data_IF_922447765640
#
_entry.id   IF_922447765640
#
_cell.length_a   1.000
_cell.length_b   1.000
_cell.length_c   1.000
_cell.angle_alpha   90.00
_cell.angle_beta   90.00
_cell.angle_gamma   90.00
#
_symmetry.space_group_name_H-M   'P 1'
#
loop_
_entity.id
_entity.type
_entity.pdbx_description
1 polymer ?
#
# COMPACT_ATOMS: atom_id res chain seq x y z
N UNK A 1 29.13 -5.25 -8.25
CA UNK A 1 27.84 -4.02 -8.16
C UNK A 1 28.17 -3.03 -9.18
N UNK A 2 27.14 -3.12 -10.53
CA UNK A 2 27.13 -1.61 -10.89
C UNK A 2 26.47 -0.68 -10.59
N UNK A 3 26.91 0.92 -10.00
CA UNK A 3 26.43 1.79 -9.03
C UNK A 3 25.70 2.57 -10.11
N UNK A 4 25.03 2.25 -11.00
CA UNK A 4 23.47 2.71 -11.75
C UNK A 4 22.16 2.69 -10.87
N UNK A 5 21.85 3.61 -11.15
CA UNK A 5 20.49 4.46 -10.29
C UNK A 5 19.22 4.11 -11.71
N UNK A 6 18.07 3.57 -11.07
CA UNK A 6 17.16 3.62 -11.93
C UNK A 6 16.12 4.60 -11.19
N UNK A 7 15.23 5.49 -12.28
CA UNK A 7 13.77 5.76 -11.79
C UNK A 7 13.33 4.98 -12.46
N UNK A 8 11.80 4.20 -11.68
CA UNK A 8 10.49 3.41 -12.48
C UNK A 8 9.12 4.13 -11.84
N UNK A 9 8.72 4.49 -13.14
CA UNK A 9 7.34 5.13 -13.72
C UNK A 9 6.19 4.02 -13.82
N UNK A 10 5.15 4.04 -12.83
CA UNK A 10 3.92 2.43 -13.11
C UNK A 10 2.70 3.53 -12.97
N UNK A 11 1.92 3.18 -13.81
CA UNK A 11 0.52 3.45 -13.79
C UNK A 11 -0.18 3.09 -13.24
N UNK A 12 -1.70 3.28 -12.19
CA UNK A 12 -2.49 2.46 -11.74
C UNK A 12 -3.65 2.91 -11.96
N UNK A 13 -4.32 2.28 -12.55
CA UNK A 13 -6.01 2.89 -13.26
C UNK A 13 -6.70 1.93 -13.03
N UNK A 14 -8.22 1.92 -12.84
CA UNK A 14 -9.45 0.95 -12.73
C UNK A 14 -9.32 0.83 -14.15
N UNK A 15 -9.90 -0.98 -14.54
CA UNK A 15 -11.01 -0.77 -15.80
C UNK A 15 -12.10 -1.54 -15.66
N UNK A 16 -13.04 -1.46 -15.28
CA UNK A 16 -14.25 -2.26 -14.99
C UNK A 16 -14.22 -2.31 -13.63
N UNK A 17 -14.24 -3.69 -12.79
CA UNK A 17 -13.75 -4.24 -11.59
C UNK A 17 -12.20 -4.25 -11.28
N UNK A 18 -11.05 -4.49 -12.66
CA UNK A 18 -10.10 -4.65 -12.27
C UNK A 18 -9.10 -3.24 -11.57
N UNK A 19 -7.99 -3.62 -11.21
CA UNK A 19 -6.98 -2.81 -11.03
C UNK A 19 -5.88 -3.29 -12.22
N UNK A 20 -5.59 -2.44 -12.99
CA UNK A 20 -4.36 -2.54 -13.56
C UNK A 20 -2.89 -1.79 -13.00
N UNK A 21 -2.13 -2.38 -13.60
CA UNK A 21 -0.86 -1.67 -13.12
C UNK A 21 0.42 -1.55 -14.34
N UNK A 22 0.32 -1.01 -15.49
CA UNK A 22 1.13 -0.62 -16.02
C UNK A 22 2.59 0.41 -15.76
N UNK A 23 3.89 -0.47 -16.85
CA UNK A 23 4.76 0.08 -16.50
C UNK A 23 5.24 1.19 -17.69
N UNK A 24 4.79 2.83 -17.36
CA UNK A 24 5.14 3.79 -18.12
C UNK A 24 7.01 3.85 -18.79
N UNK A 25 7.72 3.57 -17.62
CA UNK A 25 9.15 4.10 -17.57
C UNK A 25 10.16 3.19 -16.46
N UNK A 26 10.85 2.50 -17.22
CA UNK A 26 12.77 2.37 -16.45
C UNK A 26 13.61 3.13 -16.94
N UNK A 27 14.17 4.59 -16.29
CA UNK A 27 15.25 5.28 -16.77
C UNK A 27 16.31 5.50 -15.81
N UNK A 28 17.77 4.93 -16.54
CA UNK A 28 18.53 5.05 -16.00
C UNK A 28 18.80 6.58 -16.10
N UNK A 29 19.21 7.02 -14.37
CA UNK A 29 20.01 8.19 -14.23
C UNK A 29 21.13 8.02 -14.85
N UNK A 30 21.93 8.68 -15.28
CA UNK A 30 23.46 9.34 -14.77
C UNK A 30 23.88 10.61 -13.94
N UNK A 31 22.98 11.07 -13.43
CA UNK A 31 22.95 12.64 -12.86
C UNK A 31 22.52 12.43 -11.92
N UNK A 32 22.67 13.63 -10.87
CA UNK A 32 22.40 13.17 -9.44
C UNK A 32 21.02 13.72 -9.10
N UNK A 33 20.17 12.50 -8.10
CA UNK A 33 18.85 12.71 -8.02
C UNK A 33 18.11 13.89 -7.35
N UNK A 34 18.46 14.81 -8.42
CA UNK A 34 17.53 16.32 -7.35
C UNK A 34 16.53 16.48 -7.41
N UNK A 35 15.51 16.78 -6.56
CA UNK A 35 14.42 16.97 -6.58
C UNK A 35 13.22 17.29 -8.01
N UNK A 36 14.43 18.55 -8.44
CA UNK A 36 13.69 19.06 -10.16
C UNK A 36 14.25 18.10 -11.46
N UNK A 37 15.23 17.70 -11.43
CA UNK A 37 15.12 16.41 -12.16
C UNK A 37 14.36 15.43 -12.35
N UNK A 38 14.06 14.85 -10.85
CA UNK A 38 12.68 13.78 -11.10
C UNK A 38 11.89 14.85 -11.22
N UNK A 39 11.30 15.56 -10.97
CA UNK A 39 10.15 16.63 -11.44
C UNK A 39 10.06 16.45 -13.17
N UNK A 40 11.27 16.95 -13.72
CA UNK A 40 11.57 17.01 -14.94
C UNK A 40 10.88 15.82 -15.82
N UNK A 41 12.22 14.34 -15.46
CA UNK A 41 11.60 13.19 -15.83
C UNK A 41 9.90 12.58 -15.69
N UNK A 42 9.20 12.83 -14.08
CA UNK A 42 8.10 12.83 -14.30
C UNK A 42 6.65 13.27 -15.51
N UNK A 43 7.33 14.64 -15.74
CA UNK A 43 6.58 15.43 -16.28
C UNK A 43 6.48 15.39 -17.84
N UNK A 44 7.99 14.40 -18.47
CA UNK A 44 8.43 13.99 -19.56
C UNK A 44 7.74 13.11 -19.90
N UNK A 45 7.56 11.80 -19.12
CA UNK A 45 7.31 10.72 -19.33
C UNK A 45 5.93 10.81 -19.14
N UNK A 46 4.72 11.84 -18.52
CA UNK A 46 3.41 12.39 -18.55
C UNK A 46 2.95 12.78 -20.39
N UNK A 47 3.96 13.81 -20.77
CA UNK A 47 4.15 13.93 -22.03
C UNK A 47 3.95 13.21 -23.06
N UNK A 48 5.01 11.91 -22.96
CA UNK A 48 5.50 10.99 -23.61
C UNK A 48 4.05 10.01 -24.25
N UNK A 49 2.97 9.46 -22.76
CA UNK A 49 2.47 9.23 -22.70
C UNK A 49 1.04 9.47 -22.86
N UNK A 50 1.00 10.93 -23.14
CA UNK A 50 -0.46 11.79 -23.64
C UNK A 50 -0.84 11.82 -22.15
N UNK A 51 -0.37 11.64 -21.11
CA UNK A 51 -1.32 12.01 -19.74
C UNK A 51 -1.57 13.21 -19.62
N UNK A 52 -2.76 13.53 -19.10
CA UNK A 52 -2.85 15.22 -18.38
C UNK A 52 -2.83 15.14 -16.91
N UNK A 53 -1.99 16.39 -16.67
CA UNK A 53 -1.63 16.27 -14.91
C UNK A 53 -2.89 16.05 -14.18
N UNK A 54 -4.24 16.87 -14.45
CA UNK A 54 -5.36 16.82 -13.95
C UNK A 54 -5.74 15.70 -13.51
N UNK A 55 -5.32 14.86 -14.47
CA UNK A 55 -5.78 12.95 -14.43
C UNK A 55 -5.03 12.59 -13.11
N UNK A 56 -3.58 12.84 -12.88
CA UNK A 56 -3.41 12.20 -11.72
C UNK A 56 -3.43 12.55 -10.41
N UNK A 57 -4.36 11.77 -9.68
CA UNK A 57 -5.30 11.67 -8.78
C UNK A 57 -3.81 11.53 -7.26
N UNK A 58 -3.29 11.04 -7.36
CA UNK A 58 -2.04 10.63 -6.54
C UNK A 58 -0.53 10.22 -6.63
N UNK A 59 0.46 10.11 -6.27
CA UNK A 59 1.81 9.67 -6.67
C UNK A 59 2.54 8.64 -5.24
N UNK A 60 2.68 8.03 -5.58
CA UNK A 60 3.06 7.09 -3.77
C UNK A 60 4.76 6.61 -4.34
N UNK A 61 5.26 7.44 -3.37
CA UNK A 61 6.88 6.77 -3.60
C UNK A 61 7.73 6.46 -2.14
N UNK A 62 8.40 6.29 -1.73
CA UNK A 62 9.54 5.75 -0.63
C UNK A 62 10.09 6.96 0.55
N UNK A 63 9.19 7.97 0.17
CA UNK A 63 9.57 8.98 1.38
C UNK A 63 10.92 9.92 1.42
N UNK A 64 11.75 9.65 0.43
CA UNK A 64 12.60 9.97 0.36
C UNK A 64 12.58 11.49 -0.07
N UNK A 65 13.33 12.47 0.83
CA UNK A 65 13.00 13.99 0.49
C UNK A 65 12.97 14.76 -1.10
N UNK A 66 13.76 14.03 -1.72
CA UNK A 66 13.91 14.00 -3.03
C UNK A 66 12.95 14.01 -3.73
N UNK A 67 12.35 12.98 -3.29
CA UNK A 67 11.29 12.25 -4.37
C UNK A 67 9.61 13.14 -3.82
N UNK A 68 9.45 13.06 -2.33
CA UNK A 68 8.75 13.83 -1.95
C UNK A 68 8.79 15.55 -2.45
N UNK A 69 9.54 16.57 -2.92
CA UNK A 69 9.70 17.55 -3.25
C UNK A 69 9.75 17.29 -4.54
N UNK A 70 10.24 16.15 -5.43
CA UNK A 70 10.12 16.05 -6.73
C UNK A 70 8.24 16.59 -6.91
N UNK A 71 7.40 15.43 -6.51
CA UNK A 71 6.12 15.13 -6.42
C UNK A 71 5.70 16.55 -6.32
N UNK A 72 5.81 17.27 -5.09
CA UNK A 72 5.19 18.29 -5.07
C UNK A 72 5.37 19.98 -6.52
N UNK A 73 6.80 19.71 -6.72
CA UNK A 73 6.63 20.48 -8.08
C UNK A 73 6.26 20.31 -9.41
N UNK A 74 6.27 18.79 -9.51
CA UNK A 74 5.38 17.92 -10.54
C UNK A 74 4.03 18.16 -10.41
N UNK A 75 3.68 18.26 -9.32
CA UNK A 75 1.81 17.48 -9.25
C UNK A 75 1.59 18.23 -8.22
N UNK A 76 2.34 19.31 -7.06
CA UNK A 76 1.62 19.86 -6.30
C UNK A 76 1.29 18.79 -5.15
N UNK A 77 0.72 19.05 -3.91
CA UNK A 77 -0.12 17.94 -2.91
C UNK A 77 -0.63 16.70 -2.71
N UNK A 78 -0.09 16.25 -4.02
CA UNK A 78 -0.86 14.86 -4.52
C UNK A 78 0.64 13.59 -4.04
N UNK A 79 1.09 13.60 -3.12
CA UNK A 79 2.07 12.63 -2.93
C UNK A 79 1.64 11.97 -1.57
N UNK A 80 1.39 10.62 -1.87
CA UNK A 80 1.28 9.82 -0.86
C UNK A 80 2.04 8.79 -0.29
N UNK A 81 3.05 8.65 1.06
CA UNK A 81 3.95 7.86 1.52
C UNK A 81 3.55 5.89 1.08
N UNK A 82 4.27 5.83 0.32
CA UNK A 82 4.53 4.23 0.41
C UNK A 82 4.44 3.65 2.17
N UNK A 83 3.02 2.81 2.12
CA UNK A 83 2.33 2.39 3.55
C UNK A 83 3.99 1.25 3.62
N UNK A 84 4.17 0.19 2.91
CA UNK A 84 5.01 -0.62 3.35
C UNK A 84 6.70 -0.19 3.20
N UNK A 85 7.20 0.85 2.75
CA UNK A 85 7.96 1.33 3.14
C UNK A 85 8.15 1.65 4.52
N UNK A 86 7.04 2.29 4.93
CA UNK A 86 7.12 3.09 6.47
C UNK A 86 7.09 2.00 7.54
N UNK A 87 6.36 1.14 7.18
CA UNK A 87 6.27 -0.21 7.67
C UNK A 87 7.78 -0.99 8.13
N UNK A 88 8.42 -0.89 7.29
CA UNK A 88 9.36 -1.55 7.04
C UNK A 88 10.63 0.10 7.99
N UNK A 89 10.61 1.11 7.82
CA UNK A 89 10.68 1.93 8.62
C UNK A 89 10.80 1.81 10.21
N UNK A 90 9.31 1.45 10.20
CA UNK A 90 8.86 1.12 11.94
C UNK A 90 9.76 -0.16 12.12
N UNK A 91 9.55 -1.27 12.11
CA UNK A 91 10.42 -2.16 12.43
C UNK A 91 12.04 -2.21 12.27
N UNK A 92 12.52 -1.41 11.45
CA UNK A 92 14.27 -0.94 11.28
C UNK A 92 14.57 -0.35 12.56
N UNK A 93 13.75 1.07 12.76
CA UNK A 93 14.37 1.59 13.80
C UNK A 93 13.89 1.35 15.17
N UNK A 94 12.45 0.80 15.22
CA UNK A 94 11.91 0.48 16.91
C UNK A 94 13.50 -0.87 17.33
N UNK A 95 14.03 -1.82 16.00
CA UNK A 95 15.12 -2.56 16.29
C UNK A 95 16.26 -2.37 16.73
N UNK A 96 16.45 -1.24 16.24
CA UNK A 96 17.61 -0.30 15.99
C UNK A 96 17.58 0.63 17.33
N UNK A 97 17.00 1.04 18.07
CA UNK A 97 16.94 1.70 19.26
C UNK A 97 17.16 0.77 20.60
N UNK A 98 16.48 -0.72 20.41
CA UNK A 98 16.68 -1.52 22.05
C UNK A 98 18.28 -2.12 21.69
N UNK A 99 19.04 -1.38 22.03
CA UNK A 99 20.58 -1.95 22.08
C UNK A 99 20.52 -3.57 22.43
N UNK A 100 19.98 -3.71 23.60
CA UNK A 100 19.86 -5.05 24.28
C UNK A 100 19.34 -6.13 22.58
N UNK A 101 18.50 -5.88 22.54
CA UNK A 101 17.71 -6.73 21.03
C UNK A 101 18.92 -6.69 20.23
N UNK A 102 19.83 -5.89 19.34
CA UNK A 102 20.79 -5.62 18.81
C UNK A 102 22.05 -6.50 19.22
N UNK A 103 22.30 -6.63 20.55
CA UNK A 103 23.04 -7.60 20.71
C UNK A 103 22.86 -8.84 20.80
N UNK A 104 21.38 -9.35 20.86
CA UNK A 104 20.51 -10.44 20.86
C UNK A 104 20.71 -10.99 19.08
N UNK A 105 20.37 -10.32 18.61
CA UNK A 105 20.31 -10.31 16.93
C UNK A 105 22.08 -10.42 16.68
N UNK A 106 23.07 -10.07 17.01
CA UNK A 106 24.10 -10.46 16.93
C UNK A 106 24.55 -11.89 17.09
N UNK A 107 24.24 -12.02 18.14
CA UNK A 107 24.60 -13.67 19.11
C UNK A 107 23.76 -14.34 18.03
N UNK A 108 22.47 -14.70 17.64
CA UNK A 108 21.75 -15.54 17.13
C UNK A 108 22.56 -15.42 15.53
N UNK A 109 22.97 -13.95 14.75
CA UNK A 109 24.03 -13.83 12.97
C UNK A 109 24.90 -15.17 13.78
N UNK A 110 25.88 -14.94 14.43
CA UNK A 110 26.94 -15.60 14.53
C UNK A 110 26.81 -17.03 14.23
N UNK A 111 25.74 -17.75 15.40
CA UNK A 111 25.45 -18.88 15.52
C UNK A 111 25.08 -19.57 13.74
N UNK A 112 23.89 -18.49 13.14
CA UNK A 112 23.68 -18.86 12.14
C UNK A 112 25.01 -19.13 11.04
N UNK A 113 25.18 -17.97 10.65
CA UNK A 113 26.89 -17.63 10.19
C UNK A 113 27.70 -19.26 9.88
N UNK A 114 28.06 -19.14 11.34
CA UNK A 114 28.71 -20.32 11.43
C UNK A 114 28.22 -21.54 11.11
N UNK A 115 26.86 -22.30 11.27
CA UNK A 115 26.64 -23.38 10.92
C UNK A 115 27.00 -23.03 9.20
N UNK A 116 26.32 -22.06 8.64
CA UNK A 116 26.53 -21.52 7.30
C UNK A 116 28.05 -21.92 6.31
N UNK A 117 29.18 -21.81 7.50
CA UNK A 117 30.43 -21.99 7.11
C UNK A 117 30.59 -23.07 7.48
N UNK A 118 30.41 -23.60 8.50
CA UNK A 118 30.24 -25.21 8.20
C UNK A 118 29.68 -26.46 7.49
N UNK A 119 30.17 -27.11 6.49
CA UNK A 119 29.64 -27.61 5.89
C UNK A 119 29.42 -29.34 6.67
N UNK A 120 30.02 -29.49 7.52
CA UNK A 120 29.83 -30.77 8.82
C UNK A 120 28.38 -30.66 9.40
N UNK A 121 28.36 -29.56 9.98
CA UNK A 121 27.71 -29.09 11.19
C UNK A 121 26.24 -28.68 10.23
N UNK A 122 26.37 -27.60 9.03
CA UNK A 122 25.01 -28.22 8.23
C UNK A 122 24.27 -29.10 7.43
N UNK A 123 25.03 -29.78 8.04
CA UNK A 123 24.48 -31.48 7.36
C UNK A 123 24.49 -32.32 8.40
N UNK A 124 24.84 -32.24 9.55
CA UNK A 124 23.96 -32.77 10.60
C UNK A 124 22.89 -32.02 10.55
N UNK A 125 22.62 -30.48 10.45
CA UNK A 125 21.01 -30.01 11.16
C UNK A 125 20.03 -30.22 9.96
N UNK A 126 20.59 -30.60 8.90
CA UNK A 126 20.04 -31.02 7.54
C UNK A 126 19.28 -33.07 7.57
N UNK A 127 20.21 -33.30 8.40
CA UNK A 127 19.78 -34.92 8.41
C UNK A 127 18.93 -34.81 10.16
N UNK A 128 19.23 -33.98 10.75
CA UNK A 128 18.69 -33.85 12.36
C UNK A 128 17.36 -33.04 11.63
N UNK A 129 16.74 -32.38 10.75
CA UNK A 129 15.68 -31.91 10.51
C UNK A 129 14.96 -32.62 9.12
N UNK A 130 14.04 -34.07 9.78
CA UNK A 130 12.98 -34.54 8.73
C UNK A 130 13.00 -34.07 7.42
N UNK A 131 12.91 -32.36 7.14
CA UNK A 131 12.41 -31.98 6.35
C UNK A 131 13.75 -30.96 5.29
N UNK A 132 15.12 -31.39 5.62
CA UNK A 132 16.14 -30.72 5.25
C UNK A 132 16.28 -29.34 5.54
N UNK A 133 15.41 -28.59 6.86
CA UNK A 133 15.30 -27.71 7.13
C UNK A 133 16.60 -26.72 7.34
N UNK A 134 17.06 -25.98 6.62
CA UNK A 134 18.02 -24.55 7.19
C UNK A 134 17.94 -23.53 7.56
N UNK A 135 19.02 -23.05 8.09
CA UNK A 135 18.87 -22.03 8.95
C UNK A 135 18.57 -20.26 7.82
N UNK A 136 17.64 -19.77 8.77
CA UNK A 136 18.09 -18.17 7.31
C UNK A 136 19.25 -17.49 7.74
N UNK A 137 20.12 -16.65 7.14
CA UNK A 137 20.70 -15.60 7.39
C UNK A 137 19.78 -14.21 6.88
N UNK A 138 20.03 -13.36 8.08
CA UNK A 138 19.70 -12.22 7.76
C UNK A 138 20.32 -11.50 6.45
N UNK A 139 19.44 -11.16 5.66
CA UNK A 139 20.01 -10.04 4.66
C UNK A 139 19.32 -8.32 5.06
N UNK A 140 20.42 -7.32 5.35
CA UNK A 140 20.55 -6.67 6.28
C UNK A 140 19.21 -5.45 5.51
N UNK A 141 19.16 -5.65 4.07
CA UNK A 141 18.47 -4.46 3.36
C UNK A 141 16.90 -5.01 3.42
N UNK A 142 16.70 -5.93 4.41
CA UNK A 142 15.09 -6.12 4.84
C UNK A 142 14.57 -6.90 6.34
N UNK A 143 13.96 -5.78 6.89
CA UNK A 143 13.83 -6.65 8.78
C UNK A 143 13.31 -7.99 8.62
N UNK A 144 12.49 -8.00 7.67
CA UNK A 144 11.64 -9.38 7.54
C UNK A 144 12.69 -10.38 7.46
N UNK A 145 13.77 -10.30 7.08
CA UNK A 145 14.93 -11.09 7.32
C UNK A 145 15.47 -11.47 8.64
N UNK A 146 15.61 -10.31 9.42
CA UNK A 146 15.76 -10.69 10.57
C UNK A 146 15.15 -11.57 11.43
N UNK A 147 13.81 -11.10 11.23
CA UNK A 147 12.37 -11.79 11.88
C UNK A 147 12.73 -13.08 12.01
N UNK A 148 12.80 -13.38 10.52
CA UNK A 148 12.61 -15.17 9.75
C UNK A 148 13.66 -15.76 10.19
N UNK A 149 15.08 -15.11 10.37
CA UNK A 149 16.16 -15.73 11.12
C UNK A 149 16.32 -16.05 12.51
N UNK A 150 15.59 -15.16 13.67
CA UNK A 150 15.25 -15.51 14.55
C UNK A 150 13.59 -16.27 14.89
N UNK A 151 12.79 -16.50 14.30
CA UNK A 151 12.17 -17.34 14.32
C UNK A 151 12.60 -18.48 13.82
N UNK A 152 13.31 -18.75 13.07
CA UNK A 152 13.50 -20.63 12.07
C UNK A 152 14.83 -20.95 13.62
N UNK A 153 15.95 -19.82 14.58
CA UNK A 153 16.46 -20.13 14.99
C UNK A 153 16.06 -20.81 16.13
N UNK A 154 14.89 -19.89 16.83
CA UNK A 154 14.17 -20.92 17.71
C UNK A 154 13.02 -22.00 17.71
N UNK A 155 12.61 -22.04 16.67
CA UNK A 155 12.22 -23.58 15.65
C UNK A 155 13.32 -24.33 16.22
N UNK A 156 14.76 -24.44 15.77
CA UNK A 156 15.39 -25.29 15.77
C UNK A 156 16.26 -25.19 16.78
N UNK A 157 16.22 -24.61 18.26
CA UNK A 157 17.19 -23.81 19.15
C UNK A 157 17.37 -25.39 19.79
N UNK A 158 17.04 -26.59 20.05
CA UNK A 158 17.13 -27.81 20.43
C UNK A 158 18.23 -28.26 19.50
N UNK A 159 18.07 -28.93 18.36
CA UNK A 159 18.82 -29.33 17.47
C UNK A 159 20.49 -28.79 17.13
N UNK A 160 20.10 -27.45 17.57
CA UNK A 160 21.48 -26.37 17.34
C UNK A 160 21.92 -26.64 17.77
N UNK A 161 21.64 -26.69 19.41
CA UNK A 161 21.95 -26.70 20.68
C UNK A 161 23.05 -28.15 20.64
N UNK A 162 22.41 -29.10 20.73
CA UNK A 162 22.81 -30.59 20.70
C UNK A 162 24.31 -30.81 19.16
N UNK A 163 23.97 -29.92 18.32
CA UNK A 163 25.30 -29.72 17.52
C UNK A 163 26.18 -28.92 18.09
N UNK A 164 26.14 -27.61 18.46
CA UNK A 164 27.05 -26.62 18.93
C UNK A 164 27.64 -27.15 19.63
N UNK A 165 27.33 -27.88 21.13
CA UNK A 165 28.20 -28.30 22.33
C UNK A 165 28.91 -29.72 21.63
N UNK A 166 29.08 -29.65 20.48
CA UNK A 166 30.16 -30.66 20.00
C UNK A 166 31.22 -30.40 19.49
N UNK A 167 31.23 -29.03 18.86
CA UNK A 167 32.35 -28.41 18.63
C UNK A 167 32.80 -27.15 19.00
N UNK A 168 34.21 -27.35 19.48
CA UNK A 168 34.87 -26.09 20.58
C UNK A 168 35.18 -25.17 19.85
N UNK A 169 34.94 -25.17 18.66
CA UNK A 169 34.86 -23.81 17.29
C UNK A 169 33.55 -23.16 17.57
N UNK A 170 32.52 -23.56 18.14
CA UNK A 170 31.02 -23.22 17.58
C UNK A 170 31.25 -21.77 18.39
N UNK A 171 30.72 -20.70 18.32
CA UNK A 171 29.67 -19.85 19.19
C UNK A 171 29.28 -19.90 20.21
N UNK A 172 29.16 -19.29 21.72
CA UNK A 172 28.44 -19.79 22.40
C UNK A 172 27.07 -19.89 22.28
N UNK A 173 26.28 -20.87 22.42
CA UNK A 173 24.70 -21.02 22.56
C UNK A 173 24.29 -19.30 23.43
N UNK A 174 22.91 -19.07 23.24
CA UNK A 174 22.20 -18.16 24.39
C UNK A 174 21.68 -18.94 25.20
N UNK A 175 21.37 -18.15 26.51
CA UNK A 175 20.94 -18.78 27.48
C UNK A 175 19.76 -19.11 27.48
N UNK A 176 18.95 -19.43 28.57
CA UNK A 176 17.58 -20.15 28.50
C UNK A 176 17.06 -18.48 28.95
N UNK A 177 17.35 -17.43 29.27
CA UNK A 177 16.85 -16.11 29.44
C UNK A 177 16.47 -15.64 28.29
N UNK A 178 18.01 -15.34 27.33
CA UNK A 178 17.81 -14.75 26.33
C UNK A 178 16.75 -15.24 25.13
N UNK A 179 16.48 -16.84 25.24
CA UNK A 179 15.45 -17.47 24.55
C UNK A 179 14.40 -17.09 24.65
N UNK A 180 14.07 -16.63 25.98
CA UNK A 180 12.64 -16.46 26.48
C UNK A 180 12.49 -14.93 26.11
N UNK A 181 13.73 -14.23 25.59
CA UNK A 181 13.20 -12.87 25.53
C UNK A 181 13.40 -12.48 24.68
N UNK A 182 13.60 -13.42 23.04
CA UNK A 182 13.81 -13.08 21.70
C UNK A 182 12.42 -13.92 21.31
N UNK A 183 11.81 -14.97 22.41
CA UNK A 183 10.48 -15.32 21.99
C UNK A 183 9.17 -14.65 22.26
N UNK A 184 9.38 -13.45 23.47
CA UNK A 184 8.79 -12.55 23.51
C UNK A 184 8.77 -11.38 21.91
N UNK A 185 9.83 -11.04 21.95
CA UNK A 185 10.46 -9.79 20.97
C UNK A 185 9.06 -9.91 19.25
N UNK A 186 9.74 -12.07 19.29
CA UNK A 186 8.74 -12.34 18.29
C UNK A 186 7.87 -11.81 18.15
N UNK A 187 6.55 -11.84 19.40
CA UNK A 187 5.02 -11.79 19.52
C UNK A 187 5.14 -10.53 18.84
N UNK A 188 5.93 -9.36 19.68
CA UNK A 188 5.42 -8.38 18.89
C UNK A 188 6.18 -8.10 17.41
N UNK A 189 7.10 -8.84 17.00
CA UNK A 189 7.36 -8.16 15.35
C UNK A 189 6.65 -9.38 14.54
N UNK A 190 6.27 -10.23 14.84
CA UNK A 190 5.05 -11.23 14.29
C UNK A 190 4.04 -10.15 13.72
N UNK A 191 3.49 -9.13 14.31
CA UNK A 191 2.26 -8.25 13.90
C UNK A 191 2.70 -7.63 12.67
N UNK A 192 3.73 -6.84 13.16
CA UNK A 192 4.23 -5.99 11.15
C UNK A 192 4.57 -6.93 10.84
N UNK A 193 5.17 -8.51 10.75
CA UNK A 193 5.45 -9.47 9.98
C UNK A 193 4.11 -9.93 9.05
N UNK A 194 2.96 -9.75 9.89
CA UNK A 194 1.66 -9.87 9.30
C UNK A 194 1.01 -8.61 8.51
N UNK A 195 1.16 -7.56 9.14
CA UNK A 195 1.01 -6.57 7.88
C UNK A 195 1.67 -6.52 6.87
N UNK A 196 3.24 -6.64 7.06
CA UNK A 196 3.78 -6.48 5.78
C UNK A 196 3.69 -7.45 4.85
N UNK A 197 3.26 -8.67 5.22
CA UNK A 197 2.97 -9.54 4.27
C UNK A 197 1.51 -9.45 3.49
N UNK A 198 0.58 -9.27 4.73
CA UNK A 198 -0.36 -8.47 3.64
C UNK A 198 -0.88 -7.46 2.55
N UNK A 199 0.62 -6.43 3.29
CA UNK A 199 0.71 -5.24 2.15
C UNK A 199 1.53 -5.74 0.75
N UNK A 200 1.82 -6.39 0.90
CA UNK A 200 2.69 -7.04 -0.03
C UNK A 200 1.73 -8.31 -1.25
N UNK A 201 1.53 -9.21 -0.26
CA UNK A 201 0.53 -10.17 -1.16
C UNK A 201 -0.11 -9.62 -1.72
N UNK A 202 -0.73 -8.47 -1.31
CA UNK A 202 -1.80 -7.81 -2.51
C UNK A 202 -1.27 -7.07 -3.23
N UNK A 203 -2.16 -8.00 -4.41
CA UNK A 203 -1.48 -7.29 -5.76
C UNK A 203 -1.70 -5.97 -6.51
N UNK A 204 -2.59 -5.14 -5.35
CA UNK A 204 -3.08 -3.85 -5.66
C UNK A 204 -3.63 -3.40 -4.38
N UNK A 205 -2.42 -3.50 -2.96
CA UNK A 205 -3.52 -2.67 -1.88
C UNK A 205 -3.52 -1.62 -2.23
N UNK A 206 -5.03 -1.44 -2.42
CA UNK A 206 -5.66 -0.07 -2.45
C UNK A 206 -5.15 0.77 -1.61
N UNK A 207 -5.43 2.11 -1.45
CA UNK A 207 -5.37 3.46 -0.56
C UNK A 207 -5.69 3.27 0.74
N UNK A 208 -7.47 2.48 -0.01
CA UNK A 208 -8.56 2.34 1.34
C UNK A 208 -7.68 1.61 2.36
N UNK A 209 -7.16 0.20 2.36
CA UNK A 209 -6.90 -0.23 3.02
C UNK A 209 -6.12 -0.06 4.21
N UNK A 210 -5.53 1.65 3.84
CA UNK A 210 -4.01 1.59 4.66
C UNK A 210 -4.38 2.18 6.11
N UNK A 211 -5.69 3.00 6.44
CA UNK A 211 -6.29 3.32 7.75
C UNK A 211 -6.71 2.02 8.64
N UNK A 212 -7.08 0.94 7.76
CA UNK A 212 -8.11 -0.12 8.74
C UNK A 212 -6.49 -1.10 9.14
N UNK A 213 -5.67 -0.83 8.06
CA UNK A 213 -4.66 -1.93 8.98
C UNK A 213 -3.71 -1.50 10.19
N UNK A 214 -3.81 -0.05 9.38
CA UNK A 214 -3.22 0.60 11.11
C UNK A 214 -3.57 0.61 12.31
N UNK A 215 -5.14 0.70 12.43
CA UNK A 215 -6.13 0.64 13.06
C UNK A 215 -6.07 -0.80 13.81
N UNK A 216 -6.17 -1.69 13.17
CA UNK A 216 -6.20 -3.28 13.44
C UNK A 216 -5.08 -3.04 13.85
N UNK A 217 -3.73 -2.79 13.61
CA UNK A 217 -2.06 -3.28 14.64
C UNK A 217 -2.19 -2.77 15.53
N UNK A 218 -2.50 -1.74 15.65
CA UNK A 218 -2.71 -0.97 16.73
C UNK A 218 -3.65 -1.81 18.18
N UNK A 219 -4.82 -2.00 17.47
CA UNK A 219 -5.72 -2.88 18.31
C UNK A 219 -5.08 -4.14 18.39
N UNK A 220 -3.68 -5.06 17.87
CA UNK A 220 -3.66 -5.69 18.20
C UNK A 220 -2.02 -5.47 18.88
N UNK A 221 -1.66 -4.31 19.21
CA UNK A 221 -0.29 -4.03 19.54
C UNK A 221 0.09 -3.61 21.05
N UNK A 222 -1.11 -2.66 20.92
CA UNK A 222 -1.75 -1.79 22.66
C UNK A 222 -1.81 -2.94 23.78
N UNK A 223 -2.71 -4.03 23.12
CA UNK A 223 -3.32 -5.07 24.78
C UNK A 223 -1.82 -6.28 24.70
N UNK A 224 -0.97 -6.18 24.13
CA UNK A 224 -0.04 -7.33 24.07
C UNK A 224 0.69 -7.27 25.37
N UNK A 225 0.17 -8.23 26.42
CA UNK A 225 1.17 -8.48 27.44
C UNK A 225 1.95 -9.47 27.34
N UNK A 226 3.27 -8.61 27.56
CA UNK A 226 4.38 -9.20 27.65
C UNK A 226 5.31 -9.21 29.24
N UNK A 227 5.67 -10.47 29.47
CA UNK A 227 6.45 -10.89 30.74
C UNK A 227 7.98 -9.85 30.79
N UNK A 228 8.79 -10.15 29.64
CA UNK A 228 10.06 -9.73 29.38
C UNK A 228 10.10 -7.90 28.78
N UNK A 229 11.39 -7.04 29.77
CA UNK A 229 11.20 -6.15 29.81
C UNK A 229 12.47 -5.23 28.54
N UNK A 230 12.77 -6.53 28.05
CA UNK A 230 12.79 -5.76 26.46
C UNK A 230 11.79 -5.83 25.30
N UNK A 231 10.89 -6.97 25.55
CA UNK A 231 9.96 -6.75 24.78
C UNK A 231 8.88 -5.61 24.73
N UNK A 232 8.70 -5.16 25.90
CA UNK A 232 7.79 -4.01 26.56
C UNK A 232 8.28 -2.58 25.97
N UNK A 233 9.73 -2.91 25.86
CA UNK A 233 10.20 -1.37 25.43
C UNK A 233 10.09 -1.52 23.78
N UNK A 234 10.42 -2.63 23.42
CA UNK A 234 10.23 -2.76 21.62
C UNK A 234 8.51 -2.74 21.39
N UNK A 235 7.69 -2.99 22.43
CA UNK A 235 6.24 -2.68 22.03
C UNK A 235 6.68 -1.23 21.84
N UNK A 236 6.69 -0.26 23.30
CA UNK A 236 6.79 1.14 23.67
C UNK A 236 7.72 1.76 22.20
N UNK A 237 8.34 1.55 21.95
CA UNK A 237 9.23 2.02 20.53
C UNK A 237 8.32 2.11 19.26
N UNK A 238 7.93 0.87 19.24
CA UNK A 238 7.14 0.68 18.16
C UNK A 238 5.79 1.48 18.20
N UNK A 239 5.10 1.34 18.56
CA UNK A 239 3.95 2.23 18.87
C UNK A 239 4.53 3.85 18.60
N UNK A 240 5.70 4.43 19.49
CA UNK A 240 5.97 5.20 19.12
C UNK A 240 6.44 5.41 17.99
N UNK A 241 7.41 4.78 16.95
CA UNK A 241 7.35 5.02 15.25
C UNK A 241 6.26 5.02 14.94
N UNK A 242 5.14 3.71 15.13
CA UNK A 242 3.82 3.70 14.44
C UNK A 242 3.27 5.53 14.35
N UNK A 243 3.31 6.08 15.77
CA UNK A 243 2.90 7.01 15.89
C UNK A 243 3.23 8.34 15.35
N UNK A 244 4.63 8.76 15.43
CA UNK A 244 5.62 9.37 14.58
C UNK A 244 5.62 9.37 13.06
N UNK A 245 4.96 8.43 11.94
CA UNK A 245 5.39 8.09 10.85
C UNK A 245 3.77 7.92 10.52
N UNK A 246 2.69 7.91 11.07
CA UNK A 246 1.28 7.51 10.47
C UNK A 246 -0.13 8.09 11.64
N UNK A 247 0.71 9.01 12.54
CA UNK A 247 -0.59 9.26 13.59
C UNK A 247 -0.75 10.15 12.81
N UNK A 248 -0.90 10.88 11.94
CA UNK A 248 -1.86 12.02 11.41
C UNK A 248 -2.26 11.62 9.84
N UNK A 249 -2.10 9.68 9.47
CA UNK A 249 -2.55 9.34 8.30
C UNK A 249 -4.28 9.34 8.16
N UNK A 250 -4.95 9.58 9.18
CA UNK A 250 -5.92 10.16 9.36
C UNK A 250 -6.68 11.57 8.34
N UNK A 251 -6.07 12.39 8.71
CA UNK A 251 -6.04 13.44 8.12
C UNK A 251 -5.83 13.47 6.26
N UNK A 252 -4.57 12.79 6.10
CA UNK A 252 -4.42 12.62 4.30
C UNK A 252 -6.03 12.71 3.93
N UNK A 253 -6.22 13.31 3.29
CA UNK A 253 -7.50 13.39 2.44
C UNK A 253 -7.77 12.24 1.64
N UNK A 254 -6.81 11.81 0.52
CA UNK A 254 -6.43 11.14 -0.31
C UNK A 254 -7.31 9.80 0.12
N UNK A 255 -6.32 9.47 1.50
CA UNK A 255 -6.53 7.89 2.22
C UNK A 255 -7.68 7.95 3.33
N UNK A 256 -8.07 8.88 3.44
CA UNK A 256 -9.24 9.32 4.45
C UNK A 256 -10.68 9.02 3.29
N UNK A 257 -10.72 9.81 1.97
CA UNK A 257 -11.70 9.40 1.37
C UNK A 257 -12.11 8.08 0.72
N UNK A 258 -10.57 7.34 0.32
CA UNK A 258 -10.38 6.24 -0.09
C UNK A 258 -10.82 5.13 0.84
N UNK A 259 -10.45 5.26 2.51
CA UNK A 259 -10.97 4.39 2.96
C UNK A 259 -12.46 4.83 4.00
N UNK A 260 -13.40 6.00 3.73
CA UNK A 260 -14.84 6.14 3.63
C UNK A 260 -15.38 5.98 2.44
N UNK A 261 -15.11 5.78 1.50
CA UNK A 261 -15.67 5.20 0.40
C UNK A 261 -15.24 3.73 -0.38
N UNK A 262 -14.69 3.24 0.74
CA UNK A 262 -14.36 1.47 0.53
C UNK A 262 -15.91 0.83 1.72
N UNK A 263 -16.65 -0.19 0.72
CA UNK A 263 -17.92 -0.60 1.26
C UNK A 263 -17.59 -1.02 2.90
N UNK A 264 -16.49 -2.29 2.80
CA UNK A 264 -15.58 -2.90 3.42
C UNK A 264 -15.47 -2.03 4.85
N UNK A 265 -15.14 -0.92 5.24
CA UNK A 265 -14.28 -0.13 5.96
C UNK A 265 -15.21 1.19 6.04
N UNK A 266 -15.77 1.81 5.73
CA UNK A 266 -16.84 3.27 5.63
C UNK A 266 -16.16 4.04 6.91
N UNK A 267 -16.70 4.28 7.69
CA UNK A 267 -16.09 5.27 9.26
C UNK A 267 -15.28 4.53 10.25
N UNK A 268 -15.73 2.67 9.97
CA UNK A 268 -15.28 2.23 11.48
C UNK A 268 -13.95 2.15 12.11
N UNK A 269 -12.67 2.52 10.92
CA UNK A 269 -11.53 2.53 11.59
C UNK A 269 -11.23 3.62 11.99
N UNK A 270 -12.10 4.88 11.87
CA UNK A 270 -11.34 6.48 12.28
C UNK A 270 -11.16 6.39 13.85
N UNK A 271 -10.22 6.55 14.30
CA UNK A 271 -10.17 7.15 16.14
C UNK A 271 -10.08 8.89 16.06
N UNK A 272 -9.99 9.38 14.79
CA UNK A 272 -10.05 11.22 14.86
C UNK A 272 -11.41 11.65 14.27
N UNK A 273 -12.22 11.97 15.04
CA UNK A 273 -13.79 11.93 14.85
C UNK A 273 -13.65 13.64 13.95
N UNK A 274 -12.91 13.82 13.76
CA UNK A 274 -12.31 15.45 13.49
C UNK A 274 -11.88 15.40 11.66
N UNK A 275 -11.11 14.06 11.34
CA UNK A 275 -10.47 13.94 10.50
C UNK A 275 -11.40 12.84 9.65
N UNK A 276 -12.38 12.18 10.44
CA UNK A 276 -13.49 11.39 9.26
C UNK A 276 -14.48 12.44 9.08
N UNK A 277 -15.14 13.39 10.30
CA UNK A 277 -15.72 14.31 9.55
C UNK A 277 -15.34 15.51 8.45
N UNK A 278 -14.18 15.65 8.81
CA UNK A 278 -13.53 16.43 7.42
C UNK A 278 -13.13 15.71 6.24
N UNK A 279 -13.37 14.36 6.10
CA UNK A 279 -13.08 13.70 5.20
C UNK A 279 -14.45 13.47 3.82
N UNK A 280 -15.76 13.00 5.25
CA UNK A 280 -17.07 13.22 4.75
C UNK A 280 -17.61 14.55 3.90
N UNK A 281 -17.01 15.71 5.08
CA UNK A 281 -17.56 16.82 3.99
C UNK A 281 -16.99 17.18 2.91
N UNK A 282 -15.35 16.67 2.68
CA UNK A 282 -14.75 16.60 1.47
C UNK A 282 -15.22 16.02 0.61
N UNK A 283 -16.08 14.97 0.29
CA UNK A 283 -16.93 13.88 -0.46
C UNK A 283 -18.30 14.87 -1.18
N UNK A 284 -19.11 15.73 0.17
CA UNK A 284 -19.97 15.96 -0.29
C UNK A 284 -19.10 17.51 -1.09
N UNK A 285 -18.42 18.04 -0.91
CA UNK A 285 -17.73 19.05 -1.60
C UNK A 285 -17.66 18.72 -3.05
N UNK A 286 -17.09 17.55 -3.31
CA UNK A 286 -16.88 17.01 -4.83
C UNK A 286 -18.15 16.22 -5.55
N UNK A 287 -19.25 15.92 -4.74
CA UNK A 287 -20.44 15.36 -4.95
C UNK A 287 -20.94 16.88 -5.59
N UNK A 288 -21.07 18.05 -5.23
CA UNK A 288 -21.57 19.32 -5.83
C UNK A 288 -20.83 19.64 -6.59
N UNK A 289 -19.67 19.78 -7.00
CA UNK A 289 -18.61 20.21 -7.91
C UNK A 289 -19.04 19.49 -9.21
N UNK A 290 -19.72 17.84 -9.27
CA UNK A 290 -20.02 16.91 -10.32
C UNK A 290 -21.47 17.91 -11.07
N UNK A 291 -22.33 18.52 -9.96
CA UNK A 291 -23.42 18.75 -10.59
C UNK A 291 -23.22 20.23 -11.43
N UNK A 292 -22.34 21.18 -11.11
CA UNK A 292 -21.80 22.16 -11.89
C UNK A 292 -21.07 22.17 -13.16
N UNK A 293 -20.63 21.27 -13.55
CA UNK A 293 -20.11 20.41 -14.41
C UNK A 293 -21.26 20.20 -15.59
N UNK A 294 -22.18 19.36 -14.89
CA UNK A 294 -23.00 18.61 -15.69
C UNK A 294 -24.31 19.64 -16.41
N UNK A 295 -24.57 20.52 -15.65
CA UNK A 295 -25.51 21.37 -16.03
C UNK A 295 -25.03 22.29 -16.77
N UNK A 296 -23.59 22.79 -17.07
CA UNK A 296 -23.64 23.57 -17.98
C UNK A 296 -23.32 23.00 -19.80
N UNK A 297 -23.45 21.76 -19.64
CA UNK A 297 -23.41 20.77 -20.88
C UNK A 297 -24.71 20.36 -21.20
N UNK A 298 -25.95 20.45 -20.17
CA UNK A 298 -27.03 19.98 -20.12
C UNK A 298 -27.68 21.47 -21.22
N UNK A 299 -27.63 22.63 -21.15
CA UNK A 299 -28.36 23.39 -21.41
C UNK A 299 -28.16 23.82 -23.30
N UNK A 300 -27.53 22.81 -23.94
CA UNK A 300 -27.37 22.97 -25.09
C UNK A 300 -28.59 22.16 -26.36
N UNK A 301 -28.93 21.18 -25.25
CA UNK A 301 -29.74 19.82 -26.23
C UNK A 301 -30.93 19.46 -25.42
N UNK A 302 -31.84 20.91 -25.11
CA UNK A 302 -33.32 20.31 -24.31
C UNK A 302 -34.32 20.49 -25.41
N UNK A 303 -35.00 20.55 -26.79
CA UNK A 303 -35.19 21.16 -28.06
C UNK A 303 -36.40 19.69 -28.29
N UNK A 304 -36.66 19.10 -27.82
CA UNK A 304 -38.12 18.41 -28.38
C UNK A 304 -38.76 17.27 -27.77
N UNK A 305 -39.76 17.87 -27.36
CA UNK A 305 -40.70 16.67 -26.94
C UNK A 305 -42.37 17.35 -26.81
N UNK A 306 -42.70 17.63 -27.73
CA UNK A 306 -43.98 18.71 -27.84
C UNK A 306 -44.95 17.40 -28.53
N UNK A 307 -45.83 16.83 -27.85
CA UNK A 307 -47.01 16.18 -28.22
C UNK A 307 -47.80 16.88 -28.66
N UNK A 308 -47.86 15.98 -30.38
CA UNK A 308 -48.54 16.79 -31.44
C UNK A 308 -50.62 16.93 -30.96
N UNK A 309 -50.80 16.51 -29.76
CA UNK A 309 -52.06 16.40 -29.50
C UNK A 309 -52.69 17.32 -28.48
N UNK A 310 -53.86 18.29 -28.45
CA UNK A 310 -53.66 19.14 -27.87
C UNK A 310 -54.69 19.09 -25.97
N UNK A 311 -54.71 17.79 -26.11
CA UNK A 311 -55.94 16.99 -24.95
C UNK A 311 -55.01 15.85 -24.60
N UNK A 312 -53.99 15.61 -23.37
CA UNK A 312 -53.82 14.88 -22.85
C UNK A 312 -54.38 14.80 -21.16
N UNK A 313 -55.17 13.74 -20.69
CA UNK A 313 -55.43 13.64 -19.34
C UNK A 313 -54.64 13.93 -18.40
N UNK A 314 -53.37 13.66 -19.08
CA UNK A 314 -51.92 13.89 -18.21
C UNK A 314 -51.35 15.06 -18.19
N UNK A 315 -51.45 16.20 -19.25
CA UNK A 315 -51.32 17.16 -18.56
C UNK A 315 -50.51 17.96 -17.84
N UNK A 316 -51.95 17.84 -16.82
CA UNK A 316 -51.75 18.36 -15.22
C UNK A 316 -50.55 17.50 -14.25
N UNK A 317 -50.61 16.08 -14.85
CA UNK A 317 -49.75 15.05 -14.15
C UNK A 317 -48.03 15.75 -14.84
N UNK A 318 -48.39 16.20 -16.12
CA UNK A 318 -46.68 16.57 -16.88
C UNK A 318 -46.20 17.82 -15.75
N UNK A 319 -47.13 18.49 -15.56
CA UNK A 319 -46.62 20.14 -14.68
C UNK A 319 -46.38 19.66 -13.45
N UNK A 320 -47.25 18.69 -12.78
CA UNK A 320 -46.89 18.29 -11.63
C UNK A 320 -45.70 17.46 -11.13
N UNK A 321 -45.21 16.62 -12.08
CA UNK A 321 -44.21 16.14 -12.10
C UNK A 321 -42.56 16.77 -12.92
N UNK A 322 -43.04 17.84 -13.71
CA UNK A 322 -41.83 19.43 -13.96
C UNK A 322 -41.80 19.89 -12.73
N UNK A 323 -42.52 20.40 -12.00
CA UNK A 323 -42.62 21.16 -10.92
C UNK A 323 -42.22 20.62 -9.41
N UNK A 324 -42.61 19.58 -9.41
CA UNK A 324 -41.77 18.49 -8.41
C UNK A 324 -40.38 18.33 -8.63
N UNK A 325 -39.90 17.70 -9.75
CA UNK A 325 -38.36 18.06 -10.35
C UNK A 325 -37.50 19.25 -10.36
N UNK A 326 -38.71 20.43 -10.46
CA UNK A 326 -37.52 21.67 -10.29
C UNK A 326 -37.77 21.55 -8.48
N UNK A 327 -38.40 21.85 -7.82
CA UNK A 327 -38.04 21.41 -6.51
C UNK A 327 -37.34 20.19 -6.09
N UNK A 328 -37.30 19.33 -6.75
CA UNK A 328 -36.31 18.23 -5.92
C UNK A 328 -34.85 18.61 -6.47
N UNK A 329 -34.64 19.53 -7.48
CA UNK A 329 -33.32 19.87 -8.05
C UNK A 329 -32.52 20.81 -6.91
N UNK A 330 -33.59 20.93 -6.15
CA UNK A 330 -33.01 21.91 -4.91
C UNK A 330 -32.25 21.24 -3.69
N UNK A 331 -31.48 21.09 -3.55
CA UNK A 331 -29.93 20.95 -2.64
C UNK A 331 -30.29 19.60 -1.52
N UNK A 332 -31.37 18.89 -1.51
CA UNK A 332 -31.34 17.85 -0.86
C UNK A 332 -31.52 16.75 -0.87
N UNK A 333 -31.36 16.21 -2.62
CA UNK A 333 -31.15 14.95 -3.04
C UNK A 333 -29.54 14.91 -3.22
N UNK A 334 -28.84 15.46 -3.04
CA UNK A 334 -27.50 15.07 -2.95
C UNK A 334 -26.89 14.49 -1.59
N UNK A 335 -27.56 15.16 -0.53
CA UNK A 335 -26.89 14.52 1.05
C UNK A 335 -27.77 13.16 0.91
N UNK A 336 -28.18 12.65 -0.08
CA UNK A 336 -28.88 11.59 -0.01
C UNK A 336 -27.96 10.13 -0.10
N UNK A 337 -27.05 10.44 -1.45
CA UNK A 337 -26.62 9.44 -2.00
C UNK A 337 -25.31 9.05 -0.93
N UNK A 338 -24.90 9.83 -0.19
CA UNK A 338 -23.76 9.94 0.72
C UNK A 338 -24.92 9.28 2.15
N UNK A 339 -25.57 9.56 2.09
CA UNK A 339 -26.13 9.54 3.74
C UNK A 339 -26.91 8.09 3.76
N UNK A 340 -27.07 7.56 2.42
CA UNK A 340 -27.90 5.71 2.04
C UNK A 340 -26.41 5.13 1.76
N UNK A 341 -25.79 5.12 1.25
CA UNK A 341 -23.96 4.60 1.47
C UNK A 341 -23.62 4.59 2.82
N UNK A 342 -23.63 5.58 3.46
CA UNK A 342 -23.16 5.36 4.89
C UNK A 342 -23.64 4.37 6.17
N UNK A 343 -25.32 4.58 5.90
CA UNK A 343 -26.19 3.99 6.31
C UNK A 343 -26.28 2.75 6.49
N UNK A 344 -25.83 2.38 5.04
CA UNK A 344 -26.07 0.38 4.38
C UNK A 344 -25.01 -0.36 5.23
N UNK A 345 -25.45 -1.23 5.11
CA UNK A 345 -24.42 -2.53 5.43
C UNK A 345 -23.18 -2.57 5.33
N UNK A 346 -21.94 -2.73 6.10
CA UNK A 346 -20.68 -3.45 5.58
C UNK A 346 -20.32 -4.20 4.67
N UNK A 347 -19.55 -3.87 3.72
CA UNK A 347 -19.43 -5.09 3.01
C UNK A 347 -18.03 -6.02 3.57
N UNK A 348 -18.69 -7.36 2.50
CA UNK A 348 -17.41 -8.33 3.15
C UNK A 348 -16.30 -8.52 2.62
N UNK A 349 -14.79 -8.50 3.78
CA UNK A 349 -13.83 -7.95 3.35
C UNK A 349 -13.19 -8.87 1.98
N UNK A 350 -13.62 -10.33 1.64
CA UNK A 350 -13.29 -10.85 0.57
C UNK A 350 -13.81 -10.36 -0.67
N UNK A 351 -14.70 -9.05 -0.65
CA UNK A 351 -14.84 -8.39 -1.92
C UNK A 351 -14.37 -7.62 -2.50
N UNK A 352 -14.24 -7.37 -3.82
CA UNK A 352 -14.03 -6.53 -4.67
C UNK A 352 -14.80 -5.77 -4.31
N UNK A 353 -13.95 -4.38 -4.11
CA UNK A 353 -14.64 -2.89 -3.45
C UNK A 353 -15.22 -2.64 -4.59
N UNK A 354 -14.51 -2.47 -6.03
CA UNK A 354 -14.90 -1.97 -7.00
C UNK A 354 -16.11 -2.81 -8.33
N UNK A 355 -15.81 -4.17 -7.53
CA UNK A 355 -17.51 -5.19 -7.98
C UNK A 355 -18.32 -4.47 -7.31
N UNK A 356 -18.78 -3.94 -5.71
CA UNK A 356 -19.65 -3.78 -5.16
C UNK A 356 -20.27 -2.16 -5.64
N UNK A 357 -19.49 -1.47 -6.32
CA UNK A 357 -19.31 -0.05 -6.70
C UNK A 357 -20.30 0.00 -7.82
N UNK A 358 -19.80 -1.40 -8.68
CA UNK A 358 -20.13 -1.38 -10.22
C UNK A 358 -21.83 -2.06 -10.31
N UNK A 359 -22.28 -2.49 -8.91
CA UNK A 359 -23.37 -2.99 -8.53
C UNK A 359 -24.41 -2.03 -7.65
N UNK A 360 -23.75 -1.04 -7.24
CA UNK A 360 -24.40 0.38 -6.48
C UNK A 360 -24.64 1.32 -7.88
N UNK A 361 -23.88 1.23 -8.97
CA UNK A 361 -23.60 2.74 -10.10
C UNK A 361 -25.00 3.22 -10.53
N UNK A 362 -25.83 2.07 -10.67
CA UNK A 362 -27.39 2.84 -11.00
C UNK A 362 -27.86 3.54 -9.68
N UNK A 363 -28.07 3.27 -8.32
CA UNK A 363 -28.37 3.67 -7.38
C UNK A 363 -27.53 5.24 -6.99
N UNK A 364 -26.32 4.77 -7.25
CA UNK A 364 -25.29 5.95 -6.56
C UNK A 364 -25.06 6.55 -7.77
N UNK A 365 -24.75 7.27 -8.62
CA UNK A 365 -24.05 7.34 -9.89
C UNK A 365 -22.77 8.09 -9.39
N UNK A 366 -23.43 9.11 -8.83
CA UNK A 366 -22.36 10.67 -8.25
C UNK A 366 -21.10 9.96 -7.76
N UNK A 367 -21.72 9.30 -6.13
CA UNK A 367 -20.68 8.31 -5.36
C UNK A 367 -19.56 7.41 -6.27
N UNK A 368 -20.17 6.77 -7.12
CA UNK A 368 -19.81 6.08 -7.73
C UNK A 368 -18.49 6.69 -8.57
N UNK A 369 -18.42 7.56 -9.44
CA UNK A 369 -17.40 8.07 -9.82
C UNK A 369 -16.51 8.35 -9.06
N UNK A 370 -16.63 9.31 -7.88
CA UNK A 370 -15.46 9.86 -6.96
C UNK A 370 -15.20 8.07 -6.12
N UNK A 371 -15.98 7.49 -5.95
CA UNK A 371 -15.44 6.04 -5.12
C UNK A 371 -14.61 5.03 -6.28
N UNK A 372 -15.19 5.00 -7.50
CA UNK A 372 -13.58 4.72 -8.42
C UNK A 372 -12.23 5.18 -8.61
N UNK A 373 -12.54 6.57 -8.53
CA UNK A 373 -11.14 7.64 -8.69
C UNK A 373 -10.52 7.38 -7.23
N UNK A 374 -10.57 7.18 -6.33
CA UNK A 374 -10.58 7.07 -4.54
C UNK A 374 -9.54 5.65 -4.81
N UNK A 375 -10.58 4.70 -5.08
CA UNK A 375 -10.43 2.98 -4.57
C UNK A 375 -9.35 2.71 -5.34
N UNK A 376 -9.15 3.46 -6.87
CA UNK A 376 -8.32 2.78 -7.62
C UNK A 376 -6.20 3.54 -7.40
N UNK A 377 -6.46 4.24 -6.51
CA UNK A 377 -5.01 4.82 -5.71
C UNK A 377 -4.72 3.42 -4.87
N UNK A 378 -3.19 3.34 -5.29
CA UNK A 378 -2.66 2.80 -4.44
C UNK A 378 -1.94 3.00 -3.12
N UNK A 379 -1.48 2.40 -2.16
CA UNK A 379 -1.28 2.86 -1.01
C UNK A 379 0.27 2.45 -0.98
N UNK A 380 1.05 1.99 -2.07
CA UNK A 380 2.43 1.35 -1.78
C UNK A 380 3.12 1.37 -3.09
N UNK A 381 4.58 1.37 -3.18
CA UNK A 381 5.36 1.54 -4.54
C UNK A 381 5.50 -0.06 -4.29
N UNK A 382 4.97 -1.10 -3.89
CA UNK A 382 5.96 -2.22 -4.18
C UNK A 382 6.01 -2.72 -5.69
N UNK A 383 4.58 -2.69 -6.46
CA UNK A 383 4.44 -3.23 -7.77
C UNK A 383 5.91 -2.74 -8.78
N UNK A 384 6.13 -1.29 -8.46
CA UNK A 384 7.06 -0.99 -8.94
C UNK A 384 8.77 -1.56 -8.79
N UNK A 385 9.12 -1.76 -7.53
CA UNK A 385 10.06 -2.47 -6.62
C UNK A 385 10.20 -4.09 -7.08
N UNK A 386 8.49 -4.51 -7.17
CA UNK A 386 9.03 -6.15 -7.86
C UNK A 386 9.37 -6.23 -9.65
N UNK A 387 9.09 -4.89 -10.09
CA UNK A 387 9.34 -4.71 -11.30
C UNK A 387 11.08 -4.31 -11.72
N UNK A 388 11.37 -4.02 -10.55
CA UNK A 388 12.73 -3.42 -10.52
C UNK A 388 13.46 -4.83 -10.03
N UNK A 389 13.27 -5.32 -9.47
CA UNK A 389 13.57 -7.07 -9.14
C UNK A 389 13.81 -7.80 -9.96
N UNK A 390 12.67 -8.14 -10.84
CA UNK A 390 12.33 -8.32 -12.46
C UNK A 390 13.87 -8.15 -13.51
N UNK A 391 13.51 -6.57 -13.28
CA UNK A 391 14.40 -5.95 -14.48
C UNK A 391 15.97 -5.92 -13.97
N UNK A 392 16.08 -6.27 -12.91
CA UNK A 392 17.52 -6.61 -12.66
C UNK A 392 17.86 -7.79 -12.64
N UNK A 393 17.09 -9.04 -12.63
CA UNK A 393 17.29 -10.09 -13.43
C UNK A 393 17.08 -10.30 -14.34
N UNK A 394 16.85 -9.43 -15.34
CA UNK A 394 17.12 -9.21 -16.76
C UNK A 394 18.36 -8.83 -17.53
N UNK A 395 18.78 -7.47 -16.38
CA UNK A 395 20.06 -6.82 -16.66
C UNK A 395 21.46 -7.68 -16.20
N UNK A 396 21.17 -8.11 -14.87
CA UNK A 396 22.52 -8.72 -14.24
C UNK A 396 23.04 -10.30 -14.48
N UNK A 397 21.98 -11.23 -14.95
CA UNK A 397 21.52 -12.66 -15.29
C UNK A 397 21.39 -13.47 -16.01
N UNK A 398 20.82 -12.65 -17.11
CA UNK A 398 20.36 -13.21 -18.80
C UNK A 398 20.47 -12.54 -19.48
N UNK A 399 21.12 -11.02 -19.61
CA UNK A 399 21.72 -10.14 -21.00
C UNK A 399 22.28 -8.85 -20.49
N UNK A 400 23.17 -9.06 -20.23
CA UNK A 400 24.05 -7.66 -19.62
C UNK A 400 24.50 -6.50 -20.60
N UNK A 401 23.70 -6.75 -22.03
CA UNK A 401 23.81 -5.20 -23.18
C UNK A 401 22.74 -4.77 -23.41
N UNK A 402 21.77 -4.78 -22.72
CA UNK A 402 20.18 -4.18 -22.80
C UNK A 402 20.83 -2.96 -22.75
N UNK A 403 20.42 -2.34 -23.96
CA UNK A 403 20.16 -0.37 -24.12
C UNK A 403 18.79 -0.40 -23.42
N UNK A 404 19.24 1.23 -22.59
CA UNK A 404 18.09 1.37 -21.54
C UNK A 404 16.55 1.47 -22.75
N UNK A 405 16.55 1.92 -23.48
CA UNK A 405 15.50 1.80 -24.47
C UNK A 405 14.61 0.70 -24.51
N UNK A 406 15.91 -0.58 -25.11
CA UNK A 406 14.76 -1.95 -25.47
C UNK A 406 14.60 -2.24 -23.83
N UNK A 407 15.47 -2.03 -22.54
CA UNK A 407 14.71 -2.49 -21.49
C UNK A 407 13.53 -2.20 -20.71
N UNK A 408 13.60 -0.37 -21.11
CA UNK A 408 12.03 -0.36 -20.80
C UNK A 408 10.96 -1.16 -21.72
N UNK A 409 10.89 -1.50 -23.44
CA UNK A 409 9.53 -1.94 -23.76
C UNK A 409 9.51 -2.97 -23.18
N UNK A 410 10.45 -3.85 -22.52
CA UNK A 410 10.73 -5.03 -22.34
C UNK A 410 10.05 -5.37 -21.28
N UNK A 411 10.20 -4.10 -20.16
CA UNK A 411 8.83 -4.19 -19.11
C UNK A 411 7.66 -3.62 -19.35
N UNK A 412 7.81 -2.86 -20.22
CA UNK A 412 6.48 -2.37 -20.37
C UNK A 412 5.59 -3.35 -21.12
N UNK A 413 6.23 -4.47 -21.84
CA UNK A 413 4.96 -5.83 -22.76
C UNK A 413 4.79 -6.26 -21.23
N UNK A 414 5.67 -6.78 -20.71
CA UNK A 414 5.89 -7.26 -19.15
C UNK A 414 4.87 -7.14 -18.19
N UNK A 415 4.69 -5.50 -18.34
CA UNK A 415 3.60 -5.55 -17.37
C UNK A 415 1.95 -5.44 -18.13
N UNK A 416 1.69 -5.88 -19.33
CA UNK A 416 0.56 -5.85 -19.64
C UNK A 416 -0.25 -7.43 -19.68
N UNK A 417 -0.87 -7.51 -19.86
CA UNK A 417 -1.84 -8.51 -19.93
C UNK A 417 -1.25 -9.11 -20.82
N UNK A 418 -1.51 -11.10 -20.95
CA UNK A 418 -1.42 -11.53 -22.63
C UNK A 418 -2.53 -10.63 -23.07
N UNK A 419 -3.18 -10.65 -23.25
CA UNK A 419 -4.52 -10.29 -24.60
C UNK A 419 -4.25 -8.47 -24.64
N UNK A 420 -2.92 -7.68 -24.55
CA UNK A 420 -2.92 -6.48 -25.22
C UNK A 420 -1.47 -6.61 -25.65
N UNK A 421 -1.19 -8.00 -26.46
CA UNK A 421 0.23 -8.18 -26.94
C UNK A 421 0.13 -8.40 -28.18
N UNK A 422 -1.17 -8.08 -28.79
CA UNK A 422 -1.37 -8.32 -29.97
C UNK A 422 -1.48 -6.96 -31.21
#
# INVERSE_FOLDING_TARGET
MSTRSFLGITAHFGVGNELLSITLGVYQSNERHTSEHIAEMLLKTCTEWGIDRDKISSVVTDNTANMVKAIDLAFGKKHIPCFAHTLNLVAQNSMQQCTELRSLITKVKDIVTWFKQSNIASNELRKATQKETKLIQEVPTRWNSTYHMIERFLELRTIVNDIIIRYKNAPPMLTASELSILSSVLQVLRLIEAATKKVSADKHCTSSKVIPLIHCLLLKIKPLKLEESLAKELQSVILKEIDKRMGVIERVTSLAIATILDPRFKKMHFTDPIACSSAVAKVKEFMKATIQNEVVESDSSDHSDKPEDNFSLWDDHHKLVYKSWKTAKSDDAISDELSIYLRSPVGRLNKNPLEIWNDLKIQLPKLHTIAYKYLTMVGTSVPSERLFSKAAQIVNQQRNRLKGKRLNKLLFLQSLPKEHWI
#
